data_IF_000367000482
#
_entry.id   IF_000367000482
#
_cell.length_a   1.000
_cell.length_b   1.000
_cell.length_c   1.000
_cell.angle_alpha   90.00
_cell.angle_beta   90.00
_cell.angle_gamma   90.00
#
_symmetry.space_group_name_H-M   'P 1'
#
loop_
_entity.id
_entity.type
_entity.pdbx_description
1 polymer ?
#
# COMPACT_ATOMS: atom_id res chain seq x y z
N UNK A 1 22.28 15.57 23.64
CA UNK A 1 21.02 14.46 23.25
C UNK A 1 20.26 14.49 21.83
N UNK A 2 19.64 13.76 21.28
CA UNK A 2 18.80 13.53 20.44
C UNK A 2 17.90 14.73 20.43
N UNK A 3 17.45 15.64 21.69
CA UNK A 3 16.43 16.11 21.60
C UNK A 3 17.03 17.23 20.70
N UNK A 4 18.42 18.34 21.24
CA UNK A 4 18.60 19.16 20.25
C UNK A 4 18.56 19.23 19.05
N UNK A 5 18.38 17.94 18.25
CA UNK A 5 17.93 17.67 16.97
C UNK A 5 16.66 17.42 16.36
N UNK A 6 15.80 17.54 17.04
CA UNK A 6 14.35 17.64 16.83
C UNK A 6 13.48 18.71 17.22
N UNK A 7 12.87 18.94 16.37
CA UNK A 7 11.86 20.31 16.63
C UNK A 7 10.21 19.39 16.65
N UNK A 8 9.75 19.69 17.22
CA UNK A 8 8.44 19.17 17.66
C UNK A 8 7.13 20.23 16.84
N UNK A 9 6.49 20.26 16.21
CA UNK A 9 5.06 20.89 15.99
C UNK A 9 3.82 20.63 16.46
N UNK A 10 2.92 20.96 16.57
CA UNK A 10 1.44 20.48 16.92
C UNK A 10 0.59 20.98 15.73
N UNK A 11 0.39 20.23 14.90
CA UNK A 11 -0.36 20.73 13.37
C UNK A 11 -1.10 19.18 12.71
N UNK A 12 -1.94 19.56 11.83
CA UNK A 12 -2.57 18.54 11.29
C UNK A 12 -1.75 17.81 9.99
N UNK A 13 -1.14 16.94 10.07
CA UNK A 13 -0.20 16.67 8.87
C UNK A 13 0.90 17.31 8.56
N UNK A 14 1.09 17.90 7.32
CA UNK A 14 2.41 18.57 6.96
C UNK A 14 2.01 19.88 7.31
N UNK A 15 0.54 20.70 7.59
CA UNK A 15 0.06 21.87 7.46
C UNK A 15 1.30 22.96 8.42
N UNK A 16 2.00 22.30 9.52
CA UNK A 16 3.40 23.24 10.06
C UNK A 16 4.25 23.04 9.42
N UNK A 17 4.75 22.08 8.22
CA UNK A 17 5.65 22.50 7.13
C UNK A 17 5.99 22.86 6.53
N UNK A 18 7.09 23.82 6.33
CA UNK A 18 7.70 24.42 4.91
C UNK A 18 8.37 23.70 4.23
N UNK A 19 7.79 23.84 2.75
CA UNK A 19 8.60 22.79 1.73
C UNK A 19 10.29 22.57 1.61
N UNK A 20 10.50 23.32 2.25
CA UNK A 20 12.15 23.51 2.31
C UNK A 20 12.58 22.54 3.52
N UNK A 21 11.89 22.48 4.49
CA UNK A 21 12.16 21.73 5.46
C UNK A 21 12.42 20.52 5.61
N UNK A 22 11.72 19.74 4.65
CA UNK A 22 12.09 18.25 4.34
C UNK A 22 12.59 17.87 3.06
N UNK A 23 13.18 16.67 2.66
CA UNK A 23 13.14 15.97 1.29
C UNK A 23 12.71 14.78 1.58
N UNK A 24 13.06 14.12 3.07
CA UNK A 24 12.14 12.74 3.37
C UNK A 24 10.98 12.64 4.49
N UNK A 25 9.87 12.02 4.12
CA UNK A 25 8.66 12.31 5.19
C UNK A 25 8.21 10.62 5.66
N UNK A 26 8.67 10.40 6.75
CA UNK A 26 7.51 9.08 7.20
C UNK A 26 6.41 9.19 7.90
N UNK A 27 5.53 8.33 7.39
CA UNK A 27 4.40 8.51 7.64
C UNK A 27 3.67 7.12 7.75
N UNK A 28 3.92 6.75 9.39
CA UNK A 28 3.47 5.11 10.03
C UNK A 28 2.72 5.35 10.72
N UNK A 29 1.96 3.54 10.83
CA UNK A 29 1.13 3.79 11.86
C UNK A 29 -0.20 4.57 11.35
N UNK A 30 -0.45 4.40 10.20
CA UNK A 30 -1.92 5.53 10.23
C UNK A 30 -2.88 4.55 8.98
N UNK A 31 -3.87 4.80 8.82
CA UNK A 31 -4.86 4.38 7.55
C UNK A 31 -4.30 4.76 6.19
N UNK A 32 -4.34 3.86 5.50
CA UNK A 32 -4.09 4.52 4.04
C UNK A 32 -4.83 5.46 3.68
N UNK A 33 -6.18 5.87 3.90
CA UNK A 33 -7.16 7.00 3.78
C UNK A 33 -6.86 8.27 4.67
N UNK A 34 -6.08 8.21 5.48
CA UNK A 34 -5.73 8.87 6.45
C UNK A 34 -4.22 9.73 5.27
N UNK A 35 -3.32 8.65 5.43
CA UNK A 35 -2.37 8.82 4.47
C UNK A 35 -2.38 9.91 3.31
N UNK A 36 -3.38 9.14 2.43
CA UNK A 36 -3.58 10.01 1.32
C UNK A 36 -4.05 11.73 1.71
N UNK A 37 -5.05 11.33 2.76
CA UNK A 37 -5.49 12.93 2.91
C UNK A 37 -4.60 13.87 3.44
N UNK A 38 -3.62 13.15 4.15
CA UNK A 38 -2.26 14.17 4.61
C UNK A 38 -1.24 14.39 3.11
N UNK A 39 -1.47 13.61 2.12
CA UNK A 39 -0.38 13.99 1.52
C UNK A 39 -1.43 15.14 0.18
N UNK A 40 -2.69 14.64 0.13
CA UNK A 40 -3.02 15.66 -0.89
C UNK A 40 -3.59 16.87 -0.52
N UNK A 41 -3.24 16.99 1.16
CA UNK A 41 -3.50 18.77 1.51
C UNK A 41 -1.67 19.20 1.83
N UNK A 42 -0.85 18.22 0.88
CA UNK A 42 0.46 18.95 0.85
C UNK A 42 1.16 18.72 -0.45
N UNK A 43 0.40 19.24 -1.64
CA UNK A 43 1.13 18.91 -2.68
C UNK A 43 2.24 19.28 -3.17
N UNK A 44 3.13 20.28 -2.55
CA UNK A 44 4.26 20.42 -2.45
C UNK A 44 5.56 19.00 -2.17
N UNK A 45 4.81 17.86 -1.43
CA UNK A 45 5.97 17.03 -1.61
C UNK A 45 5.90 16.53 -2.19
N UNK A 46 4.98 16.42 -3.37
CA UNK A 46 5.09 15.52 -5.10
C UNK A 46 6.22 16.55 -5.67
N UNK A 47 5.92 17.54 -6.09
CA UNK A 47 6.61 18.82 -6.41
C UNK A 47 8.01 18.81 -6.12
N UNK A 48 8.24 19.10 -4.87
CA UNK A 48 9.85 18.88 -4.70
C UNK A 48 10.33 17.64 -4.75
N UNK A 49 9.58 16.52 -5.23
CA UNK A 49 10.21 14.93 -5.28
C UNK A 49 10.30 14.18 -3.81
N UNK A 50 9.80 14.64 -3.00
CA UNK A 50 10.43 14.20 -1.50
C UNK A 50 10.38 12.60 -1.68
N UNK A 51 11.27 12.39 -0.30
CA UNK A 51 10.99 10.83 -0.53
C UNK A 51 9.85 10.51 0.47
N UNK A 52 8.92 9.83 0.40
CA UNK A 52 7.47 8.94 0.98
C UNK A 52 8.69 7.80 1.68
N UNK A 53 8.58 7.54 3.08
CA UNK A 53 8.22 6.08 3.52
C UNK A 53 6.97 6.12 4.24
N UNK A 54 5.91 5.55 3.89
CA UNK A 54 4.84 4.16 4.66
C UNK A 54 4.48 3.52 4.27
N UNK A 55 4.09 3.41 5.63
CA UNK A 55 3.57 2.44 6.43
C UNK A 55 1.87 2.64 6.97
N UNK A 56 1.37 2.01 6.01
CA UNK A 56 -0.27 1.93 6.16
C UNK A 56 -0.47 0.98 7.08
N UNK A 57 -1.99 0.77 8.17
CA UNK A 57 -2.02 -0.15 9.13
C UNK A 57 -3.45 -0.83 8.23
N UNK A 58 -3.84 -0.17 7.78
CA UNK A 58 -5.09 -0.32 6.46
C UNK A 58 -5.60 -0.21 5.27
N UNK A 59 -6.20 -0.11 4.32
CA UNK A 59 -6.25 0.51 3.32
C UNK A 59 -5.59 0.38 2.22
N UNK A 60 -4.59 -0.29 2.19
CA UNK A 60 -3.79 -0.44 1.33
C UNK A 60 -3.83 -0.86 -0.13
N UNK A 61 -4.93 -1.71 -0.23
CA UNK A 61 -5.77 -1.85 -1.57
C UNK A 61 -6.52 -0.39 -1.85
N UNK A 62 -6.55 0.35 -1.62
CA UNK A 62 -7.19 2.17 -2.04
C UNK A 62 -5.66 2.85 -2.35
N UNK A 63 -4.83 2.84 -0.77
CA UNK A 63 -3.83 4.00 -1.17
C UNK A 63 -2.93 3.55 -2.47
N UNK A 64 -2.68 2.53 -2.94
CA UNK A 64 -1.46 2.06 -3.92
C UNK A 64 -2.04 2.60 -5.32
N UNK A 65 -3.29 2.73 -5.88
CA UNK A 65 -3.93 3.12 -6.87
C UNK A 65 -3.81 4.98 -6.47
N UNK A 66 -4.73 5.22 -5.55
CA UNK A 66 -4.24 6.82 -5.23
C UNK A 66 -3.32 7.48 -5.26
N UNK A 67 -1.58 6.69 -4.88
CA UNK A 67 -0.72 7.07 -4.83
C UNK A 67 -0.48 6.85 -6.83
N UNK A 68 -0.57 6.08 -7.35
CA UNK A 68 -0.36 6.24 -8.92
C UNK A 68 -1.01 7.30 -9.44
N UNK A 69 -2.26 7.42 -9.12
CA UNK A 69 -3.32 8.51 -9.80
C UNK A 69 -2.71 10.20 -9.59
N UNK A 70 -1.94 9.60 -8.48
CA UNK A 70 -1.39 11.42 -7.92
C UNK A 70 -0.06 11.54 -8.25
N UNK A 71 0.23 10.52 -9.65
CA UNK A 71 1.55 10.97 -9.73
C UNK A 71 2.95 10.51 -9.21
N UNK A 72 2.72 9.48 -7.82
CA UNK A 72 3.47 9.10 -7.61
C UNK A 72 4.01 7.39 -7.63
N UNK A 73 5.03 7.08 -7.26
CA UNK A 73 6.11 5.92 -7.77
C UNK A 73 6.07 5.37 -6.62
N UNK A 74 5.28 3.63 -6.83
CA UNK A 74 6.24 3.04 -5.14
C UNK A 74 7.55 2.40 -6.34
N UNK A 75 8.55 2.47 -5.26
CA UNK A 75 9.71 2.49 -5.92
C UNK A 75 10.00 0.68 -5.50
N UNK A 76 9.55 0.65 -4.03
CA UNK A 76 9.80 -0.87 -2.96
C UNK A 76 8.88 -0.95 -2.33
N UNK A 77 8.47 -1.97 -1.92
CA UNK A 77 7.82 -2.35 -0.80
C UNK A 77 8.04 -3.63 0.37
N UNK A 78 8.73 -3.58 1.39
CA UNK A 78 8.72 -4.48 2.50
C UNK A 78 8.07 -4.71 3.05
N UNK A 79 7.95 -6.35 3.47
CA UNK A 79 6.81 -6.79 4.45
C UNK A 79 7.75 -7.07 5.68
N UNK A 80 7.19 -7.07 6.92
CA UNK A 80 8.08 -6.77 8.39
C UNK A 80 7.06 -7.87 9.07
N UNK A 81 7.23 -8.46 10.10
CA UNK A 81 6.66 -8.94 11.30
C UNK A 81 6.77 -8.86 12.40
N UNK A 82 5.82 -8.41 13.22
CA UNK A 82 5.58 -8.59 14.47
C UNK A 82 4.45 -9.06 15.18
N UNK A 83 5.08 -10.50 16.01
CA UNK A 83 3.96 -11.30 16.61
C UNK A 83 3.34 -12.02 15.16
N UNK A 84 1.86 -12.21 15.04
CA UNK A 84 1.24 -12.81 14.02
C UNK A 84 1.16 -11.38 12.78
N UNK A 85 1.49 -10.72 13.06
CA UNK A 85 1.32 -9.44 12.19
C UNK A 85 1.97 -9.03 11.20
N UNK A 86 1.47 -8.86 9.94
CA UNK A 86 2.31 -8.22 8.74
C UNK A 86 2.24 -7.31 8.43
N UNK A 87 2.98 -6.22 8.11
CA UNK A 87 3.26 -5.49 7.86
C UNK A 87 3.62 -4.73 6.71
N UNK A 88 3.35 -3.79 6.16
CA UNK A 88 4.08 -3.07 4.45
C UNK A 88 4.58 -1.99 5.03
N UNK A 89 5.39 -1.56 4.26
CA UNK A 89 6.20 -0.30 4.61
C UNK A 89 6.53 -0.01 3.18
N UNK A 90 6.37 1.45 2.34
CA UNK A 90 6.15 1.38 0.98
C UNK A 90 7.49 2.87 0.81
N UNK A 91 8.36 2.32 -0.25
CA UNK A 91 9.02 3.58 -0.37
C UNK A 91 8.51 4.23 -1.67
N UNK A 92 8.33 5.59 -1.92
CA UNK A 92 7.49 6.00 -2.83
C UNK A 92 8.46 7.41 -3.06
N UNK A 93 8.30 8.15 -4.37
CA UNK A 93 8.52 9.39 -4.73
C UNK A 93 7.52 9.43 -6.00
N UNK A 94 7.59 10.71 -6.19
CA UNK A 94 7.08 11.47 -7.53
C UNK A 94 7.54 10.61 -8.84
N UNK A 95 6.48 10.51 -9.37
CA UNK A 95 6.69 9.79 -11.04
C UNK A 95 5.69 8.90 -11.51
N UNK A 96 5.65 8.35 -12.71
CA UNK A 96 4.95 7.46 -13.52
C UNK A 96 5.15 5.91 -12.87
N UNK A 97 4.23 5.15 -12.94
CA UNK A 97 3.72 4.01 -12.22
C UNK A 97 2.81 3.09 -13.40
N UNK A 98 2.45 2.29 -13.99
CA UNK A 98 1.53 1.86 -14.76
C UNK A 98 0.40 1.36 -13.98
N UNK A 99 -0.43 1.44 -14.24
CA UNK A 99 -2.02 1.07 -13.69
C UNK A 99 -1.24 -0.29 -13.10
N UNK A 100 -2.04 -0.48 -12.05
CA UNK A 100 -1.95 -1.85 -10.81
C UNK A 100 -3.45 -2.25 -11.53
N UNK A 101 -2.97 -3.83 -11.34
CA UNK A 101 -3.85 -4.97 -11.67
C UNK A 101 -4.69 -5.18 -10.26
N UNK A 102 -5.77 -5.39 -10.20
CA UNK A 102 -6.52 -5.68 -9.12
C UNK A 102 -6.02 -6.65 -7.82
N UNK A 103 -5.30 -7.57 -8.26
CA UNK A 103 -4.33 -7.94 -7.62
C UNK A 103 -2.97 -7.08 -6.66
N UNK A 104 -2.48 -6.71 -7.28
CA UNK A 104 -1.56 -5.51 -7.25
C UNK A 104 -1.76 -4.32 -6.25
N UNK A 105 -2.93 -3.90 -6.41
CA UNK A 105 -3.72 -3.34 -5.75
C UNK A 105 -3.46 -3.89 -4.12
N UNK A 106 -3.61 -4.68 -3.76
CA UNK A 106 -3.67 -5.45 -2.76
C UNK A 106 -2.66 -6.01 -1.94
N UNK A 107 -1.88 -6.85 -2.71
CA UNK A 107 -0.44 -7.31 -2.47
C UNK A 107 0.84 -6.50 -2.86
N UNK A 108 0.64 -4.94 -3.64
CA UNK A 108 1.45 -4.80 -4.58
C UNK A 108 2.38 -5.47 -5.78
N UNK A 109 3.43 -4.92 -6.60
CA UNK A 109 3.74 -5.54 -7.37
C UNK A 109 5.01 -6.54 -7.15
N UNK A 110 4.97 -7.67 -7.76
CA UNK A 110 5.97 -8.76 -7.71
C UNK A 110 7.55 -8.81 -8.64
N UNK A 111 8.28 -8.73 -8.27
CA UNK A 111 9.52 -8.94 -9.42
C UNK A 111 10.44 -10.13 -8.44
N UNK A 112 10.85 -11.02 -9.75
CA UNK A 112 11.64 -11.99 -9.12
C UNK A 112 13.07 -11.83 -8.27
N UNK A 113 13.11 -10.57 -8.62
CA UNK A 113 14.59 -10.16 -8.12
C UNK A 113 14.38 -9.57 -6.71
N UNK A 114 13.38 -9.54 -6.14
CA UNK A 114 12.79 -9.10 -4.96
C UNK A 114 12.76 -10.35 -3.94
N UNK A 115 13.69 -10.66 -3.56
CA UNK A 115 13.91 -11.73 -2.52
C UNK A 115 13.19 -11.19 -0.88
N UNK A 116 12.11 -11.54 -0.84
CA UNK A 116 11.32 -11.50 0.61
C UNK A 116 10.05 -12.40 1.43
N UNK A 117 11.17 -12.86 2.24
CA UNK A 117 10.74 -14.43 2.71
C UNK A 117 9.02 -14.41 3.13
N UNK A 118 8.45 -13.02 3.66
CA UNK A 118 7.29 -13.28 4.02
C UNK A 118 6.22 -13.29 2.67
N UNK A 119 6.81 -13.00 1.50
CA UNK A 119 6.22 -12.88 0.99
C UNK A 119 4.95 -14.04 0.37
N UNK A 120 5.40 -15.25 0.41
CA UNK A 120 4.35 -16.17 0.17
C UNK A 120 3.37 -16.42 1.22
N UNK A 121 3.73 -15.87 2.18
CA UNK A 121 2.98 -16.41 3.15
C UNK A 121 1.68 -14.87 3.32
N UNK A 122 2.61 -13.84 2.65
CA UNK A 122 1.39 -12.87 2.87
C UNK A 122 0.26 -12.45 1.49
N UNK A 123 0.89 -13.11 0.99
CA UNK A 123 -0.09 -13.79 -0.48
C UNK A 123 -1.27 -14.90 0.11
N UNK A 124 -0.58 -15.67 0.60
CA UNK A 124 -1.52 -16.58 1.18
C UNK A 124 -2.83 -16.28 1.89
N UNK A 125 -2.27 -15.34 2.92
CA UNK A 125 -3.28 -14.69 4.02
C UNK A 125 -4.27 -13.41 3.09
N UNK A 126 -3.93 -12.56 2.09
CA UNK A 126 -4.75 -11.89 1.04
C UNK A 126 -5.17 -13.39 0.36
N UNK A 127 -4.91 -13.91 -0.16
CA UNK A 127 -6.03 -14.75 -0.99
C UNK A 127 -6.76 -15.48 -0.19
N UNK A 128 -7.10 -15.92 1.01
CA UNK A 128 -7.38 -16.45 1.79
C UNK A 128 -9.23 -15.58 2.01
N UNK A 129 -8.50 -13.95 2.80
CA UNK A 129 -9.01 -12.70 2.54
C UNK A 129 -9.88 -12.60 1.79
N UNK A 130 -9.56 -12.39 0.41
CA UNK A 130 -10.50 -12.13 -0.52
C UNK A 130 -11.30 -13.77 -1.09
N UNK A 131 -10.92 -14.86 -0.38
CA UNK A 131 -11.86 -16.04 -1.09
C UNK A 131 -12.99 -16.50 0.24
N UNK A 132 -12.75 -15.09 1.17
CA UNK A 132 -14.07 -15.30 2.58
C UNK A 132 -14.52 -14.32 2.12
N UNK A 133 -14.46 -13.31 1.31
CA UNK A 133 -15.08 -12.28 1.02
C UNK A 133 -15.84 -12.42 -0.18
N UNK A 134 -15.31 -13.02 -1.36
CA UNK A 134 -15.99 -13.76 -2.49
C UNK A 134 -17.27 -14.46 -1.92
N UNK A 135 -16.88 -15.37 -0.82
CA UNK A 135 -18.37 -16.31 -0.42
C UNK A 135 -18.81 -15.49 0.50
N UNK A 136 -18.85 -14.37 0.90
CA UNK A 136 -20.05 -13.85 1.86
C UNK A 136 -20.96 -12.89 0.42
N UNK A 137 -20.17 -12.21 0.00
CA UNK A 137 -20.82 -11.92 -1.41
C UNK A 137 -21.69 -12.86 -2.25
N UNK A 138 -21.19 -14.06 -2.22
CA UNK A 138 -21.93 -14.88 -3.23
C UNK A 138 -23.76 -15.13 -2.78
N UNK A 139 -23.75 -14.84 -0.74
CA UNK A 139 -25.07 -14.96 -0.62
C UNK A 139 -25.84 -13.89 -0.88
N UNK A 140 -25.41 -12.66 -1.07
CA UNK A 140 -25.83 -11.71 -1.37
C UNK A 140 -27.45 -11.34 -2.56
N UNK A 141 -28.01 -11.40 -2.33
CA UNK A 141 -29.30 -11.43 -3.43
C UNK A 141 -29.41 -10.07 -3.62
N UNK A 142 -28.71 -9.32 -3.34
CA UNK A 142 -28.75 -7.80 -3.85
C UNK A 142 -27.99 -7.60 -5.33
N UNK A 143 -28.76 -7.27 -6.51
CA UNK A 143 -27.80 -6.72 -7.73
C UNK A 143 -27.24 -5.75 -7.51
N UNK A 144 -26.93 -4.46 -6.51
CA UNK A 144 -25.89 -3.59 -6.43
C UNK A 144 -24.79 -4.42 -6.02
N UNK A 145 -24.96 -5.43 -5.67
CA UNK A 145 -23.32 -6.20 -4.89
C UNK A 145 -22.98 -7.07 -6.06
N UNK A 146 -23.38 -7.29 -7.48
CA UNK A 146 -22.98 -8.22 -8.52
C UNK A 146 -21.49 -7.42 -9.09
N UNK A 147 -21.49 -6.01 -9.29
CA UNK A 147 -19.93 -5.25 -9.80
C UNK A 147 -19.12 -5.36 -8.41
N UNK A 148 -19.46 -5.36 -6.97
CA UNK A 148 -18.28 -5.76 -5.56
C UNK A 148 -17.85 -7.33 -6.33
N UNK A 149 -18.86 -7.94 -6.53
CA UNK A 149 -18.22 -9.85 -6.41
C UNK A 149 -17.55 -9.67 -7.13
N UNK A 150 -17.75 -9.05 -9.02
CA UNK A 150 -16.97 -9.20 -9.94
C UNK A 150 -15.69 -8.86 -9.77
N UNK A 151 -15.30 -7.92 -8.92
CA UNK A 151 -13.94 -6.94 -8.77
C UNK A 151 -13.42 -7.71 -7.78
N UNK A 152 -13.85 -8.13 -7.19
CA UNK A 152 -13.33 -9.52 -6.03
C UNK A 152 -12.90 -11.05 -6.22
N UNK A 153 -13.92 -11.31 -7.15
CA UNK A 153 -13.37 -12.90 -8.00
C UNK A 153 -11.90 -11.94 -8.76
N UNK A 154 -11.75 -11.03 -9.28
CA UNK A 154 -10.22 -10.72 -10.13
C UNK A 154 -9.35 -10.41 -9.21
N UNK A 155 -9.98 -9.97 -8.16
CA UNK A 155 -8.60 -9.58 -6.73
C UNK A 155 -8.15 -11.40 -6.20
N UNK A 156 -9.15 -12.54 -6.18
CA UNK A 156 -8.53 -13.80 -5.89
C UNK A 156 -8.28 -14.43 -6.83
N UNK A 157 -8.62 -14.24 -7.91
CA UNK A 157 -7.93 -15.07 -9.37
C UNK A 157 -6.21 -14.47 -8.94
N UNK A 158 -6.33 -13.21 -9.24
CA UNK A 158 -5.16 -12.49 -9.36
C UNK A 158 -4.43 -12.98 -8.53
N UNK A 159 -4.65 -12.79 -6.82
CA UNK A 159 -3.78 -13.28 -6.09
C UNK A 159 -3.34 -14.63 -6.01
N UNK A 160 -4.08 -15.39 -6.00
CA UNK A 160 -4.06 -17.35 -6.41
C UNK A 160 -2.38 -17.09 -7.71
N UNK A 161 -2.73 -16.33 -9.06
CA UNK A 161 -1.71 -16.46 -9.96
C UNK A 161 -0.76 -15.61 -9.04
N UNK A 162 -0.71 -14.74 -8.69
CA UNK A 162 0.63 -14.53 -7.86
C UNK A 162 1.20 -14.84 -7.13
N UNK A 163 0.96 -15.55 -6.24
CA UNK A 163 0.91 -16.94 -5.44
C UNK A 163 1.58 -18.06 -5.85
N UNK A 164 1.48 -18.65 -6.86
CA UNK A 164 1.84 -19.91 -8.04
C UNK A 164 3.48 -19.05 -8.80
N UNK A 165 3.34 -18.26 -8.84
CA UNK A 165 3.93 -17.56 -10.00
C UNK A 165 5.40 -17.03 -8.77
N UNK A 166 5.07 -16.82 -7.57
CA UNK A 166 5.76 -16.52 -6.51
C UNK A 166 6.66 -18.11 -6.01
N UNK A 167 5.99 -19.09 -5.62
CA UNK A 167 6.70 -20.19 -5.13
C UNK A 167 7.14 -20.85 -6.96
N UNK A 168 7.03 -20.56 -7.91
CA UNK A 168 8.19 -21.00 -9.20
C UNK A 168 8.79 -20.06 -9.37
N UNK A 169 9.11 -19.56 -8.50
CA UNK A 169 10.78 -17.98 -8.90
C UNK A 169 11.38 -18.63 -7.70
N UNK A 170 10.90 -19.20 -6.34
CA UNK A 170 11.72 -19.58 -5.51
C UNK A 170 12.86 -20.63 -5.91
N UNK A 171 14.32 -21.14 -5.59
CA UNK A 171 14.88 -22.19 -6.60
C UNK A 171 14.43 -23.61 -5.35
#
# INVERSE_FOLDING_TARGET
GLAERMEFRLCDGLSGIAPAEADTIAIAGMGGETIAAILAAAPWVREQGCLLLLQPMSAQSALRPWLQRQGYRIEREHLSREGDTLYTALQVRAGFMEALTPAEQWAGRQSRETADPLRLEYLTRLEARAARAVTGLRRSTRASDVPRLEALEAVHRGLAKMREEWITWQP
#
